data_IF_841557107283
#
_entry.id   IF_841557107283
#
_cell.length_a   1.000
_cell.length_b   1.000
_cell.length_c   1.000
_cell.angle_alpha   90.00
_cell.angle_beta   90.00
_cell.angle_gamma   90.00
#
_symmetry.space_group_name_H-M   'P 1'
#
loop_
_entity.id
_entity.type
_entity.pdbx_description
1 polymer ?
#
# COMPACT_ATOMS: atom_id res chain seq x y z
N UNK A 1 1.29 -30.55 13.89
CA UNK A 1 1.44 -29.90 12.89
C UNK A 1 2.76 -29.95 12.57
N UNK A 2 2.98 -30.15 11.10
CA UNK A 2 4.14 -30.40 10.08
C UNK A 2 4.75 -28.88 10.18
N UNK A 3 6.30 -28.80 10.84
CA UNK A 3 7.12 -27.65 10.73
C UNK A 3 6.52 -26.67 9.32
N UNK A 4 6.63 -27.35 8.06
CA UNK A 4 6.19 -26.48 7.02
C UNK A 4 4.95 -25.84 7.75
N UNK A 5 3.84 -25.65 7.91
CA UNK A 5 3.17 -25.62 8.14
C UNK A 5 3.05 -24.37 9.28
N UNK A 6 4.06 -24.12 10.13
CA UNK A 6 4.22 -23.25 11.16
C UNK A 6 5.17 -22.02 10.38
N UNK A 7 6.16 -22.11 9.01
CA UNK A 7 6.62 -21.44 8.42
C UNK A 7 5.80 -20.38 7.38
N UNK A 8 4.71 -21.31 7.17
CA UNK A 8 4.12 -20.66 6.14
C UNK A 8 3.00 -19.73 6.65
N UNK A 9 2.66 -19.80 8.05
CA UNK A 9 2.02 -19.13 9.09
C UNK A 9 2.82 -18.24 9.17
N UNK A 10 3.66 -18.40 9.58
CA UNK A 10 4.54 -17.12 10.03
C UNK A 10 4.83 -16.11 8.70
N UNK A 11 5.11 -16.74 8.10
CA UNK A 11 5.00 -15.63 6.73
C UNK A 11 4.06 -15.01 6.75
N UNK A 12 3.61 -15.70 6.37
CA UNK A 12 1.71 -14.78 6.27
C UNK A 12 1.45 -13.93 7.19
N UNK A 13 1.35 -14.05 8.72
CA UNK A 13 2.05 -13.08 9.46
C UNK A 13 2.43 -12.03 9.40
N UNK A 14 4.11 -11.90 8.99
CA UNK A 14 5.17 -11.32 8.61
C UNK A 14 5.10 -10.30 7.51
N UNK A 15 4.08 -11.02 6.50
CA UNK A 15 3.66 -9.90 5.18
C UNK A 15 2.90 -9.30 5.55
N UNK A 16 1.49 -9.78 6.01
CA UNK A 16 0.69 -8.90 6.75
C UNK A 16 1.07 -7.64 7.13
N UNK A 17 1.53 -7.83 8.33
CA UNK A 17 2.45 -6.78 9.14
C UNK A 17 3.27 -5.88 8.67
N UNK A 18 4.26 -6.40 7.92
CA UNK A 18 4.99 -5.39 7.18
C UNK A 18 4.41 -4.68 5.92
N UNK A 19 3.02 -5.18 4.87
CA UNK A 19 2.46 -4.71 4.73
C UNK A 19 1.55 -3.43 4.79
N UNK A 20 0.91 -3.65 6.01
CA UNK A 20 -0.17 -3.06 7.27
C UNK A 20 0.71 -1.68 7.30
N UNK A 21 2.28 -2.20 7.81
CA UNK A 21 2.95 -0.55 8.14
C UNK A 21 3.46 -0.20 7.04
N UNK A 22 3.93 -0.08 6.08
CA UNK A 22 4.51 0.18 4.94
C UNK A 22 2.85 1.14 4.01
N UNK A 23 1.82 0.90 4.31
CA UNK A 23 0.71 0.84 3.57
C UNK A 23 0.50 2.09 4.53
N UNK A 24 0.44 2.21 5.70
CA UNK A 24 0.18 3.16 6.62
C UNK A 24 1.10 4.22 6.77
N UNK A 25 2.59 4.05 7.02
CA UNK A 25 3.45 5.40 6.27
C UNK A 25 2.99 6.03 5.04
N UNK A 26 3.17 5.33 3.75
CA UNK A 26 2.46 5.81 2.46
C UNK A 26 1.46 6.76 3.02
N UNK A 27 0.24 5.98 3.49
CA UNK A 27 -1.00 7.04 3.25
C UNK A 27 -0.55 8.30 4.55
N UNK A 28 0.48 8.08 5.09
CA UNK A 28 0.79 9.63 6.47
C UNK A 28 1.40 10.62 5.67
N UNK A 29 2.30 9.75 4.74
CA UNK A 29 2.82 10.72 3.74
C UNK A 29 1.88 11.23 2.40
N UNK A 30 0.80 10.60 2.00
CA UNK A 30 -0.06 11.15 0.75
C UNK A 30 -1.14 12.03 1.75
N UNK A 31 -1.36 11.72 3.41
CA UNK A 31 -2.27 12.82 3.51
C UNK A 31 -1.61 14.35 3.86
N UNK A 32 -0.38 14.39 3.38
CA UNK A 32 -0.12 15.74 3.56
C UNK A 32 -0.49 16.55 2.00
N UNK A 33 -1.26 15.94 0.92
CA UNK A 33 -2.14 16.42 0.01
C UNK A 33 -3.58 16.85 0.33
N UNK A 34 -3.97 17.90 -0.66
CA UNK A 34 -4.86 18.36 -0.17
C UNK A 34 -6.52 17.80 -0.26
N UNK A 35 -6.61 16.70 -0.81
CA UNK A 35 -7.66 16.28 -1.14
C UNK A 35 -7.90 14.57 -1.35
N UNK A 36 -8.11 13.79 -1.37
CA UNK A 36 -8.28 12.78 -1.56
C UNK A 36 -7.65 12.29 -2.83
N UNK A 37 -8.46 12.71 -3.82
CA UNK A 37 -7.43 12.85 -4.86
C UNK A 37 -6.51 12.90 -5.41
N UNK A 38 -5.82 13.69 -4.70
CA UNK A 38 -4.64 14.11 -4.87
C UNK A 38 -3.57 13.11 -4.28
N UNK A 39 -4.07 12.97 -2.86
CA UNK A 39 -3.64 11.66 -2.06
C UNK A 39 -3.59 10.23 -2.92
N UNK A 40 -4.59 10.08 -3.49
CA UNK A 40 -4.71 8.61 -4.74
C UNK A 40 -3.72 8.93 -5.43
N UNK A 41 -3.47 10.33 -5.97
CA UNK A 41 -2.71 10.18 -7.26
C UNK A 41 -1.32 10.17 -7.42
N UNK A 42 -1.23 10.91 -5.49
CA UNK A 42 0.45 10.80 -5.25
C UNK A 42 1.12 8.92 -4.82
N UNK A 43 -0.10 8.63 -4.29
CA UNK A 43 0.22 6.57 -3.83
C UNK A 43 0.51 6.17 -5.80
N UNK A 44 -0.35 6.07 -6.78
CA UNK A 44 -0.19 5.89 -8.25
C UNK A 44 1.33 6.32 -8.56
N UNK A 45 1.90 7.56 -8.71
CA UNK A 45 2.94 7.97 -8.78
C UNK A 45 4.40 7.25 -8.41
N UNK A 46 3.96 6.91 -7.14
CA UNK A 46 5.08 5.82 -6.26
C UNK A 46 4.60 5.03 -7.22
N UNK A 47 4.04 4.01 -6.78
CA UNK A 47 3.51 2.67 -7.41
C UNK A 47 4.32 2.27 -9.20
N UNK A 48 4.12 3.58 -10.30
CA UNK A 48 4.89 4.02 -11.19
C UNK A 48 6.45 3.75 -11.06
N UNK A 49 7.34 4.54 -9.88
CA UNK A 49 8.45 4.57 -9.82
C UNK A 49 9.10 3.70 -10.08
N UNK A 50 8.62 2.60 -9.12
CA UNK A 50 9.49 1.26 -9.26
C UNK A 50 9.44 0.55 -10.38
N UNK A 51 9.08 1.13 -11.42
CA UNK A 51 8.99 -0.17 -12.57
C UNK A 51 9.97 0.31 -13.41
N UNK A 52 11.59 0.59 -12.74
CA UNK A 52 12.79 1.27 -13.32
C UNK A 52 13.19 0.49 -14.04
N UNK A 53 14.48 0.49 -14.20
CA UNK A 53 15.39 -0.56 -15.26
C UNK A 53 15.87 -1.32 -14.05
N UNK A 54 14.76 -2.70 -14.37
CA UNK A 54 14.92 -3.88 -13.39
C UNK A 54 15.61 -4.82 -13.93
N UNK A 55 17.05 -5.06 -13.68
CA UNK A 55 17.68 -6.04 -14.33
C UNK A 55 18.14 -7.46 -13.04
N UNK A 56 17.63 -7.27 -12.19
CA UNK A 56 17.36 -8.43 -10.93
C UNK A 56 15.96 -8.66 -10.61
N UNK A 57 16.19 -10.30 -10.53
CA UNK A 57 15.38 -11.10 -9.69
C UNK A 57 14.38 -10.36 -8.65
N UNK A 58 15.60 -10.04 -7.71
CA UNK A 58 15.21 -9.20 -6.46
C UNK A 58 14.31 -8.03 -6.81
N UNK A 59 14.58 -7.12 -7.42
CA UNK A 59 14.22 -5.87 -7.96
C UNK A 59 12.51 -6.46 -8.57
N UNK A 60 12.56 -7.17 -9.01
CA UNK A 60 11.00 -7.99 -9.50
C UNK A 60 10.27 -8.45 -8.37
N UNK A 61 10.74 -8.92 -7.14
CA UNK A 61 10.23 -9.00 -6.29
C UNK A 61 10.22 -8.01 -5.75
N UNK A 62 10.71 -6.93 -5.26
CA UNK A 62 10.34 -5.90 -4.82
C UNK A 62 8.82 -4.92 -5.18
N UNK A 63 9.29 -5.11 -6.97
CA UNK A 63 7.77 -4.22 -7.37
C UNK A 63 6.32 -4.83 -6.85
N UNK A 64 6.77 -6.36 -6.86
CA UNK A 64 5.15 -7.29 -6.45
C UNK A 64 4.87 -6.27 -5.07
N UNK A 65 5.45 -6.51 -4.22
CA UNK A 65 5.91 -5.55 -2.74
C UNK A 65 5.06 -4.11 -2.76
N UNK A 66 5.80 -3.36 -4.15
CA UNK A 66 5.58 -2.16 -3.65
C UNK A 66 3.75 -2.02 -4.34
N UNK A 67 3.25 -2.91 -5.40
CA UNK A 67 2.09 -2.76 -5.46
C UNK A 67 1.40 -3.36 -4.69
N UNK A 68 1.68 -4.44 -3.80
CA UNK A 68 0.48 -5.17 -2.87
C UNK A 68 0.35 -3.48 -1.42
N UNK A 69 1.37 -2.58 -1.36
CA UNK A 69 1.25 -2.15 -0.35
C UNK A 69 0.47 -0.68 -1.21
N UNK A 70 1.21 -0.13 -2.33
CA UNK A 70 0.24 0.80 -2.76
C UNK A 70 -1.46 0.43 -2.83
N UNK A 71 -1.14 -0.76 -3.28
CA UNK A 71 -3.11 -0.94 -3.72
C UNK A 71 -3.82 -0.93 -2.52
N UNK A 72 -3.20 -1.14 -0.92
CA UNK A 72 -3.83 -1.78 0.81
C UNK A 72 -3.97 0.24 0.73
N UNK A 73 -2.88 0.40 0.75
CA UNK A 73 -3.33 2.60 0.67
C UNK A 73 -3.95 2.51 0.11
N UNK A 74 -4.23 2.79 -0.78
CA UNK A 74 -5.68 3.68 -1.88
C UNK A 74 -6.69 2.64 -1.36
N UNK A 75 -6.81 1.58 -1.09
CA UNK A 75 -8.03 0.99 -1.05
C UNK A 75 -8.56 1.50 0.80
N UNK A 76 -7.35 2.04 1.66
CA UNK A 76 -8.25 2.17 2.86
C UNK A 76 -7.88 4.05 2.54
N UNK A 77 -7.83 4.61 1.59
CA UNK A 77 -7.97 6.20 1.81
C UNK A 77 -9.54 5.91 0.86
N UNK A 78 -9.95 5.23 -0.38
CA UNK A 78 -11.21 5.36 -0.34
C UNK A 78 -12.36 4.63 0.70
N UNK A 79 -11.63 4.16 1.64
CA UNK A 79 -12.92 3.58 2.58
C UNK A 79 -13.03 4.85 3.20
N UNK A 80 -11.95 5.41 3.81
CA UNK A 80 -12.11 6.64 4.29
C UNK A 80 -13.11 7.81 3.86
N UNK A 81 -12.28 8.10 2.30
CA UNK A 81 -13.29 9.17 1.67
C UNK A 81 -14.82 8.89 1.70
N UNK A 82 -15.35 6.91 1.33
CA UNK A 82 -16.58 6.66 1.79
C UNK A 82 -17.17 6.87 2.97
N UNK A 83 -15.98 7.08 3.96
CA UNK A 83 -17.39 7.45 5.19
C UNK A 83 -17.25 8.84 5.61
N UNK A 84 -16.42 10.00 4.91
CA UNK A 84 -16.77 11.21 4.80
C UNK A 84 -18.17 11.59 3.91
N UNK A 85 -19.12 12.55 4.78
CA UNK A 85 -20.10 12.54 3.50
C UNK A 85 -19.75 13.74 2.53
N UNK A 86 -20.14 13.88 1.25
CA UNK A 86 -19.95 13.97 0.10
C UNK A 86 -21.05 16.03 0.41
N UNK A 87 -20.81 16.93 0.80
CA UNK A 87 -21.32 17.96 1.10
C UNK A 87 -21.44 17.93 2.39
N UNK A 88 -20.16 18.90 3.44
CA UNK A 88 -20.48 20.31 4.49
C UNK A 88 -20.13 21.08 3.77
N UNK A 89 -21.66 21.67 2.47
CA UNK A 89 -21.66 22.76 2.19
C UNK A 89 -22.18 23.60 3.46
N UNK A 90 -21.66 24.43 4.55
CA UNK A 90 -22.36 25.26 5.07
C UNK A 90 -23.21 26.43 4.42
#
# INVERSE_FOLDING_TARGET
MSKENITIERWKTQFKETAQHLANELIAEAKTKNTYGEATAYIRKISQQAYGDITDPEDRAGMAVNDAVCSLAVRRLHEEERSLPINKED
#
